data_IF_327622871439
#
_entry.id   IF_327622871439
#
_cell.length_a   1.000
_cell.length_b   1.000
_cell.length_c   1.000
_cell.angle_alpha   90.00
_cell.angle_beta   90.00
_cell.angle_gamma   90.00
#
_symmetry.space_group_name_H-M   'P 1'
#
loop_
_entity.id
_entity.type
_entity.pdbx_description
1 polymer ?
#
# COMPACT_ATOMS: atom_id res chain seq x y z
N UNK A 1 11.33 7.94 -2.46
CA UNK A 1 10.17 9.05 -1.97
C UNK A 1 11.25 10.36 -0.94
N UNK A 2 12.05 11.58 -1.03
CA UNK A 2 12.21 12.18 0.09
C UNK A 2 11.45 12.08 1.46
N UNK A 3 10.56 12.26 1.18
CA UNK A 3 9.17 12.37 2.43
C UNK A 3 9.80 12.13 3.09
N UNK A 4 9.45 9.86 3.44
CA UNK A 4 9.86 9.16 3.79
C UNK A 4 11.38 8.62 4.20
N UNK A 5 12.43 9.34 4.00
CA UNK A 5 13.99 9.29 4.19
C UNK A 5 14.03 8.91 5.29
N UNK A 6 13.01 9.78 6.36
CA UNK A 6 13.12 9.40 8.24
C UNK A 6 13.09 8.44 8.33
N UNK A 7 12.33 7.64 8.35
CA UNK A 7 11.63 5.85 8.10
C UNK A 7 12.98 5.36 7.66
N UNK A 8 13.72 5.19 6.14
CA UNK A 8 14.79 4.33 5.82
C UNK A 8 15.72 4.52 6.70
N UNK A 9 16.35 5.92 7.44
CA UNK A 9 17.32 6.23 8.20
C UNK A 9 17.04 5.37 9.49
N UNK A 10 15.68 5.53 10.11
CA UNK A 10 15.67 4.94 11.78
C UNK A 10 15.40 3.37 11.26
N UNK A 11 15.15 2.45 10.24
CA UNK A 11 15.51 1.55 10.22
C UNK A 11 17.05 1.09 9.85
N UNK A 12 17.84 1.57 8.92
CA UNK A 12 18.83 1.75 8.95
C UNK A 12 19.97 1.72 9.79
N UNK A 13 19.87 2.64 10.57
CA UNK A 13 20.77 3.11 12.18
C UNK A 13 20.17 2.76 12.94
N UNK A 14 19.35 2.29 13.49
CA UNK A 14 18.67 2.17 14.62
C UNK A 14 18.65 0.63 14.57
N UNK A 15 18.41 -0.50 13.33
CA UNK A 15 18.00 -2.22 13.73
C UNK A 15 18.96 -2.35 12.91
N UNK A 16 19.78 -1.69 11.64
CA UNK A 16 20.77 -2.24 10.86
C UNK A 16 19.94 -2.55 9.33
N UNK A 17 19.15 -2.53 9.40
CA UNK A 17 18.21 -3.07 8.34
C UNK A 17 19.06 -2.35 6.75
N UNK A 18 19.22 -3.20 5.91
CA UNK A 18 19.54 -2.73 4.57
C UNK A 18 17.45 -2.07 4.43
N UNK A 19 18.16 -0.79 3.15
CA UNK A 19 16.77 -0.10 2.69
C UNK A 19 16.76 -0.27 1.40
N UNK A 20 15.57 -0.33 0.56
CA UNK A 20 15.40 -0.10 -0.64
C UNK A 20 13.94 0.72 -0.71
N UNK A 21 13.49 2.57 -1.32
CA UNK A 21 12.67 2.03 -1.13
C UNK A 21 12.63 2.90 -3.14
N UNK A 22 11.86 2.07 -3.64
CA UNK A 22 11.05 2.72 -4.47
C UNK A 22 10.42 3.67 -4.69
N UNK A 23 10.35 4.47 -5.87
CA UNK A 23 9.22 5.05 -6.44
C UNK A 23 7.74 4.15 -7.26
N UNK A 24 6.67 4.18 -6.80
CA UNK A 24 5.78 3.20 -7.20
C UNK A 24 5.33 4.17 -8.88
N UNK A 25 4.91 3.03 -9.65
CA UNK A 25 4.26 3.29 -10.43
C UNK A 25 3.54 4.84 -10.59
N UNK A 26 4.33 5.37 -11.87
CA UNK A 26 3.73 7.22 -12.50
C UNK A 26 3.89 8.16 -10.71
N UNK A 27 4.50 7.55 -9.86
CA UNK A 27 5.46 8.34 -8.81
C UNK A 27 7.06 9.10 -9.25
N UNK A 28 7.34 9.83 -8.50
CA UNK A 28 8.73 10.46 -8.62
C UNK A 28 9.59 10.06 -10.08
N UNK A 29 10.42 9.29 -9.98
CA UNK A 29 10.78 9.17 -11.53
C UNK A 29 10.60 8.12 -11.77
N UNK A 30 9.15 6.98 -11.36
CA UNK A 30 9.26 5.99 -12.23
C UNK A 30 8.30 6.36 -13.21
N UNK A 31 7.54 5.66 -14.39
CA UNK A 31 7.56 5.39 -15.64
C UNK A 31 5.98 5.49 -14.93
N UNK A 32 4.71 5.76 -15.75
CA UNK A 32 3.16 5.19 -15.72
C UNK A 32 2.41 6.60 -15.90
N UNK A 33 1.23 6.73 -16.20
CA UNK A 33 0.00 7.26 -17.10
C UNK A 33 -1.09 7.26 -16.18
N UNK A 34 -0.94 6.52 -14.59
CA UNK A 34 -1.83 6.66 -13.96
C UNK A 34 -2.02 5.92 -12.75
N UNK A 35 -2.70 6.11 -11.40
CA UNK A 35 -2.18 5.69 -9.84
C UNK A 35 -3.48 4.71 -10.06
N UNK A 36 -3.09 3.57 -9.32
CA UNK A 36 -3.62 2.30 -9.25
C UNK A 36 -4.27 2.39 -7.57
N UNK A 37 -3.63 3.18 -6.83
CA UNK A 37 -4.56 3.52 -5.32
C UNK A 37 -3.84 2.35 -5.22
N UNK A 38 -2.99 1.75 -5.15
CA UNK A 38 -2.35 0.67 -3.97
C UNK A 38 -3.13 -0.78 -4.90
N UNK A 39 -3.79 -0.99 -5.73
CA UNK A 39 -4.15 -2.21 -6.30
C UNK A 39 -3.00 -2.65 -7.55
N UNK A 40 -2.45 -2.08 -8.88
CA UNK A 40 -2.10 -2.15 -9.59
C UNK A 40 -0.79 -2.17 -9.32
N UNK A 41 -0.22 -1.65 -8.24
CA UNK A 41 0.99 -1.28 -7.90
C UNK A 41 1.25 -2.30 -7.09
N UNK A 42 0.98 -3.09 -5.97
CA UNK A 42 0.99 -4.20 -5.40
C UNK A 42 1.87 -5.42 -6.02
N UNK A 43 1.85 -5.77 -7.22
CA UNK A 43 2.87 -6.20 -7.98
C UNK A 43 3.65 -5.97 -8.33
N UNK A 44 4.00 -4.35 -8.35
CA UNK A 44 5.32 -3.66 -8.72
C UNK A 44 6.30 -3.79 -7.17
N UNK A 45 5.60 -3.93 -6.26
CA UNK A 45 6.30 -4.46 -4.83
C UNK A 45 6.66 -5.15 -4.89
N UNK A 46 5.74 -6.93 -5.07
CA UNK A 46 6.45 -8.12 -5.25
C UNK A 46 8.15 -7.96 -6.40
N UNK A 47 7.64 -7.39 -7.29
CA UNK A 47 9.14 -7.06 -8.31
C UNK A 47 10.02 -6.11 -7.16
N UNK A 48 10.23 -5.28 -7.03
CA UNK A 48 10.34 -4.68 -5.96
C UNK A 48 11.37 -5.58 -4.78
N UNK A 49 10.69 -6.30 -4.07
CA UNK A 49 11.11 -7.50 -3.00
C UNK A 49 12.39 -8.19 -4.04
N UNK A 50 11.98 -8.25 -5.10
CA UNK A 50 12.94 -9.94 -5.98
C UNK A 50 14.23 -8.85 -6.17
N UNK A 51 13.83 -7.76 -6.41
CA UNK A 51 15.31 -7.03 -6.53
C UNK A 51 16.27 -6.20 -5.08
N UNK A 52 15.55 -6.48 -4.30
CA UNK A 52 15.66 -6.36 -2.76
C UNK A 52 16.42 -7.34 -2.41
N UNK A 53 16.52 -8.53 -2.74
CA UNK A 53 17.02 -9.89 -2.41
C UNK A 53 17.83 -10.13 -3.21
N UNK A 54 17.70 -9.82 -5.04
CA UNK A 54 19.29 -9.86 -5.39
C UNK A 54 20.16 -8.79 -4.88
N UNK A 55 19.79 -7.86 -4.77
CA UNK A 55 20.45 -6.37 -4.13
C UNK A 55 21.45 -6.97 -2.67
N UNK A 56 20.60 -7.32 -1.97
CA UNK A 56 21.04 -7.50 -0.57
C UNK A 56 21.44 -8.72 0.38
N UNK A 57 21.33 -9.96 -0.96
CA UNK A 57 21.40 -11.39 -0.49
C UNK A 57 22.67 -11.43 -0.14
N UNK A 58 22.71 -12.42 1.43
CA UNK A 58 24.28 -12.92 1.98
C UNK A 58 24.28 -14.19 1.79
N UNK A 59 25.50 -14.73 0.83
CA UNK A 59 25.62 -16.67 1.16
C UNK A 59 25.61 -17.10 2.41
N UNK A 60 25.67 -16.19 3.56
CA UNK A 60 25.43 -17.03 4.44
C UNK A 60 24.15 -16.69 5.31
N UNK A 61 23.34 -16.07 5.22
CA UNK A 61 21.64 -16.03 5.76
C UNK A 61 21.02 -16.02 4.57
N UNK A 62 20.05 -16.88 5.19
CA UNK A 62 18.47 -16.39 4.49
C UNK A 62 17.52 -14.76 4.23
N UNK A 63 17.53 -14.52 3.36
CA UNK A 63 17.28 -13.03 3.07
C UNK A 63 15.72 -13.43 4.40
N UNK A 64 15.56 -12.19 4.41
CA UNK A 64 14.21 -11.12 5.01
C UNK A 64 13.83 -10.73 4.79
N UNK A 65 12.43 -10.26 4.33
CA UNK A 65 12.37 -8.59 4.24
C UNK A 65 10.89 -8.50 4.51
N UNK A 66 10.83 -7.02 4.89
CA UNK A 66 10.08 -6.58 5.80
C UNK A 66 9.17 -5.54 4.38
N UNK A 67 7.87 -5.71 4.60
CA UNK A 67 7.22 -4.48 3.79
C UNK A 67 6.78 -3.41 4.40
N UNK A 68 6.84 -2.13 4.02
CA UNK A 68 6.40 -1.12 5.27
C UNK A 68 5.96 0.05 3.95
N UNK A 69 4.48 0.70 4.90
CA UNK A 69 4.01 1.45 3.42
C UNK A 69 3.40 2.28 4.09
N UNK A 70 3.26 3.58 3.90
CA UNK A 70 2.31 4.51 4.62
C UNK A 70 1.14 5.22 3.89
N UNK A 71 0.32 5.37 4.14
CA UNK A 71 -0.88 5.89 3.74
C UNK A 71 -1.36 4.72 2.00
N UNK A 72 -1.59 5.50 1.11
CA UNK A 72 -1.17 4.41 0.05
C UNK A 72 -0.21 3.67 -0.65
N UNK A 73 0.86 3.73 0.33
CA UNK A 73 1.74 2.71 0.48
C UNK A 73 1.71 1.68 1.18
N UNK A 74 0.57 2.00 2.24
CA UNK A 74 0.02 0.88 3.46
C UNK A 74 -0.83 0.24 2.49
N UNK A 75 -1.94 0.58 2.13
CA UNK A 75 -2.96 0.21 1.11
C UNK A 75 -2.13 -0.85 -0.11
N UNK A 76 -1.18 -0.16 -0.09
CA UNK A 76 -0.28 -1.28 -1.27
C UNK A 76 0.28 -2.37 -0.71
N UNK A 77 0.57 -2.44 0.05
CA UNK A 77 1.29 -3.13 1.40
C UNK A 77 0.29 -4.30 1.96
N UNK A 78 -1.00 -3.72 2.31
CA UNK A 78 -1.84 -4.89 2.48
C UNK A 78 -2.36 -4.74 1.31
N UNK A 79 -3.01 -4.92 0.15
CA UNK A 79 -3.29 -5.50 -1.35
C UNK A 79 -2.28 -6.64 -1.64
N UNK A 80 -0.95 -6.19 -1.34
CA UNK A 80 0.52 -7.41 -1.39
C UNK A 80 0.19 -8.61 -0.80
N UNK A 81 -0.39 -8.23 0.75
CA UNK A 81 -0.20 -9.35 1.65
C UNK A 81 -1.12 -10.37 1.55
N UNK A 82 -2.26 -10.35 0.68
CA UNK A 82 -3.35 -11.15 0.14
C UNK A 82 -2.94 -12.27 -1.56
N UNK A 83 -1.75 -11.56 -1.94
CA UNK A 83 -1.42 -12.03 -2.85
C UNK A 83 -0.10 -13.29 -3.10
N UNK A 84 -0.19 -14.52 -3.43
CA UNK A 84 1.18 -15.12 -3.44
C UNK A 84 2.55 -14.27 -3.80
N UNK A 85 3.08 -14.88 -2.87
CA UNK A 85 4.32 -13.57 -2.91
C UNK A 85 5.77 -14.45 -2.10
N UNK A 86 6.81 -14.48 -2.58
CA UNK A 86 7.98 -14.79 -2.28
C UNK A 86 8.46 -15.81 -0.56
N UNK A 87 8.76 -16.82 0.07
CA UNK A 87 8.91 -16.78 1.33
C UNK A 87 9.72 -16.11 2.16
N UNK A 88 10.46 -15.50 1.28
CA UNK A 88 11.48 -14.57 2.17
C UNK A 88 11.20 -13.02 2.64
N UNK A 89 9.65 -12.70 1.94
CA UNK A 89 8.78 -11.55 2.89
C UNK A 89 8.61 -12.40 3.53
N UNK A 90 8.82 -11.92 5.54
CA UNK A 90 8.56 -12.18 6.41
C UNK A 90 7.30 -11.45 7.19
N UNK A 91 6.95 -10.43 6.55
CA UNK A 91 5.84 -9.70 7.60
C UNK A 91 5.77 -8.57 7.07
N UNK A 92 4.76 -7.74 7.27
CA UNK A 92 4.22 -6.53 6.83
C UNK A 92 4.11 -5.43 7.68
N UNK A 93 4.39 -4.25 7.91
CA UNK A 93 3.97 -2.91 8.24
C UNK A 93 3.21 -1.60 7.33
N UNK A 94 1.99 -1.77 7.93
CA UNK A 94 0.73 -0.79 7.16
C UNK A 94 0.42 0.43 8.18
N UNK A 95 0.94 1.23 7.58
CA UNK A 95 0.74 2.90 8.54
C UNK A 95 -0.35 3.76 7.79
N UNK A 96 -1.22 4.07 8.48
CA UNK A 96 -2.41 4.37 8.20
C UNK A 96 -3.36 4.32 6.86
N UNK A 97 -3.21 2.84 6.86
CA UNK A 97 -4.19 2.36 5.21
C UNK A 97 -5.32 2.74 5.36
N UNK A 98 -6.04 2.39 4.47
CA UNK A 98 -7.40 2.46 3.83
C UNK A 98 -8.32 1.13 3.86
N UNK A 99 -9.45 1.09 4.31
CA UNK A 99 -10.12 -0.43 4.05
C UNK A 99 -10.47 -0.66 2.56
N UNK A 100 -10.76 -0.02 1.65
CA UNK A 100 -10.69 0.23 0.19
C UNK A 100 -10.55 1.40 -0.71
N UNK A 101 -10.28 1.68 -1.76
CA UNK A 101 -10.58 2.61 -2.51
C UNK A 101 -11.84 3.38 -2.45
N UNK A 102 -13.19 2.72 -2.02
CA UNK A 102 -14.32 2.97 -2.78
C UNK A 102 -14.58 3.71 -0.96
N UNK A 103 -14.16 3.36 0.16
CA UNK A 103 -14.22 3.75 1.34
C UNK A 103 -13.53 4.96 1.35
N UNK A 104 -12.22 5.40 0.87
CA UNK A 104 -11.60 6.58 0.99
C UNK A 104 -11.83 7.17 0.27
N UNK A 105 -12.52 7.21 -1.38
CA UNK A 105 -12.77 8.14 -1.88
C UNK A 105 -14.28 8.77 -1.71
N UNK A 106 -15.05 8.04 -0.93
CA UNK A 106 -16.53 7.96 -0.13
C UNK A 106 -16.56 9.01 0.94
N UNK A 107 -14.94 8.79 1.96
CA UNK A 107 -14.93 9.66 2.81
C UNK A 107 -14.14 10.81 2.51
N UNK A 108 -13.18 11.04 1.42
CA UNK A 108 -12.79 12.20 0.94
C UNK A 108 -13.75 13.36 0.22
N UNK A 109 -15.04 12.72 -0.26
CA UNK A 109 -15.78 13.25 -1.23
C UNK A 109 -17.05 13.60 -0.53
N UNK A 110 -17.01 13.26 0.70
CA UNK A 110 -17.93 13.99 2.01
C UNK A 110 -17.50 14.75 2.47
N UNK A 111 -15.88 14.62 3.07
CA UNK A 111 -15.51 15.54 3.88
C UNK A 111 -14.86 17.04 2.97
N UNK A 112 -14.57 16.96 2.07
CA UNK A 112 -13.72 17.88 1.24
C UNK A 112 -14.95 18.89 -0.09
N UNK A 113 -15.97 17.92 0.36
CA UNK A 113 -17.01 18.36 -1.00
C UNK A 113 -18.21 18.42 -0.34
N UNK A 114 -18.56 17.86 0.80
CA UNK A 114 -19.98 17.70 1.04
C UNK A 114 -21.12 16.99 -0.37
N UNK A 115 -20.42 16.07 -0.95
CA UNK A 115 -21.19 15.57 -1.99
C UNK A 115 -21.95 14.08 -1.52
N UNK A 116 -23.01 13.94 -2.38
CA UNK A 116 -23.63 11.96 -2.01
C UNK A 116 -22.49 11.75 -3.31
N UNK A 117 -22.52 10.25 -2.35
CA UNK A 117 -21.45 8.96 -3.36
C UNK A 117 -22.08 8.79 -4.44
N UNK A 118 -23.70 8.78 -4.87
CA UNK A 118 -24.63 8.57 -5.66
C UNK A 118 -24.72 10.08 -6.37
N UNK A 119 -24.94 10.18 -7.76
CA UNK A 119 -24.36 9.05 -8.91
C UNK A 119 -22.81 8.89 -8.94
N UNK A 120 -22.07 10.13 -8.71
CA UNK A 120 -20.50 10.22 -8.85
C UNK A 120 -19.58 9.20 -8.80
N UNK A 121 -19.67 8.39 -7.67
CA UNK A 121 -18.39 7.38 -7.68
C UNK A 121 -19.05 6.35 -7.95
N UNK A 122 -20.38 5.92 -8.50
CA UNK A 122 -20.47 4.91 -9.31
C UNK A 122 -19.89 5.19 -10.93
N UNK A 123 -19.94 6.57 -11.54
CA UNK A 123 -19.78 6.32 -12.50
C UNK A 123 -18.35 6.29 -12.86
N UNK A 124 -17.51 7.01 -11.84
CA UNK A 124 -16.28 7.43 -11.61
C UNK A 124 -15.44 5.97 -11.35
N UNK A 125 -16.15 4.76 -10.66
CA UNK A 125 -15.60 3.88 -10.64
C UNK A 125 -15.87 2.91 -12.14
N UNK A 126 -16.78 3.14 -12.75
CA UNK A 126 -16.92 2.49 -13.65
C UNK A 126 -16.11 3.22 -14.76
N UNK A 127 -16.00 4.25 -15.18
CA UNK A 127 -15.18 5.09 -16.04
C UNK A 127 -13.32 4.05 -15.10
N UNK A 128 -13.04 4.57 -13.68
CA UNK A 128 -11.69 3.38 -13.69
C UNK A 128 -11.71 2.17 -14.76
N UNK A 129 -12.76 1.39 -14.50
CA UNK A 129 -12.95 0.30 -15.03
C UNK A 129 -12.64 0.57 -16.27
N UNK A 130 -13.48 1.00 -16.78
CA UNK A 130 -12.83 1.04 -18.57
C UNK A 130 -11.59 1.20 -18.79
N UNK A 131 -11.16 2.23 -17.91
CA UNK A 131 -9.80 2.72 -18.58
C UNK A 131 -8.33 1.63 -18.42
N UNK A 132 -8.28 1.62 -16.54
CA UNK A 132 -7.12 0.50 -15.96
C UNK A 132 -7.97 -0.68 -15.73
N UNK A 133 -8.90 -0.99 -15.75
CA UNK A 133 -9.17 -2.59 -15.51
C UNK A 133 -9.67 -3.29 -14.26
N UNK A 134 -10.15 -2.08 -13.09
CA UNK A 134 -10.24 -2.46 -11.93
C UNK A 134 -11.23 -1.10 -11.40
N UNK A 135 -11.97 -1.79 -10.45
CA UNK A 135 -13.19 -1.15 -9.77
C UNK A 135 -12.58 -0.29 -8.14
N UNK A 136 -13.21 0.80 -7.82
CA UNK A 136 -12.81 1.53 -6.83
C UNK A 136 -13.19 -0.41 -5.26
N UNK A 137 -14.11 -0.68 -5.84
CA UNK A 137 -14.94 -2.17 -4.47
C UNK A 137 -14.21 -2.99 -4.69
N UNK A 138 -13.48 -3.64 -6.10
CA UNK A 138 -12.41 -4.16 -6.25
C UNK A 138 -10.73 -4.16 -5.42
N UNK A 139 -10.62 -3.15 -5.38
CA UNK A 139 -9.29 -2.55 -5.31
C UNK A 139 -9.68 -2.40 -3.59
N UNK A 140 -9.34 -3.59 -2.41
CA UNK A 140 -10.07 -3.44 -1.12
C UNK A 140 -8.44 -4.03 -0.25
N UNK A 141 -7.94 -3.33 0.09
CA UNK A 141 -6.92 -3.57 0.93
C UNK A 141 -7.34 -4.77 2.29
N UNK A 142 -8.45 -4.36 2.97
CA UNK A 142 -9.26 -5.31 3.80
C UNK A 142 -10.31 -6.93 3.39
N UNK A 143 -10.06 -7.16 1.79
CA UNK A 143 -10.49 -8.27 1.58
C UNK A 143 -9.10 -9.14 1.43
N UNK A 144 -8.25 -8.32 1.09
CA UNK A 144 -6.64 -8.67 1.00
C UNK A 144 -6.07 -9.15 2.47
N UNK A 145 -5.85 -8.52 3.08
CA UNK A 145 -5.28 -8.68 4.27
C UNK A 145 -5.93 -10.05 5.17
N UNK A 146 -7.90 -10.15 4.50
CA UNK A 146 -8.19 -11.42 5.00
C UNK A 146 -7.37 -12.70 4.52
N UNK A 147 -6.66 -12.62 3.58
CA UNK A 147 -5.86 -13.88 2.87
C UNK A 147 -4.93 -14.15 3.24
N UNK A 148 -4.18 -13.08 4.15
CA UNK A 148 -2.81 -13.13 5.02
C UNK A 148 -2.40 -13.76 5.53
N UNK A 149 -1.60 -14.76 5.47
CA UNK A 149 -1.15 -15.89 6.45
C UNK A 149 0.29 -15.47 7.50
N UNK A 150 1.01 -14.00 6.95
CA UNK A 150 1.60 -13.47 7.76
C UNK A 150 1.73 -12.21 8.69
N UNK A 151 2.25 -12.44 9.67
CA UNK A 151 2.26 -11.43 10.71
C UNK A 151 2.07 -9.67 9.88
N UNK A 152 1.24 -9.07 10.12
CA UNK A 152 0.99 -7.55 9.85
C UNK A 152 1.05 -6.85 11.25
N UNK A 153 1.84 -5.98 11.10
CA UNK A 153 1.63 -4.41 12.26
C UNK A 153 0.85 -3.50 11.66
N UNK A 154 -0.08 -2.92 12.12
CA UNK A 154 -1.17 -2.01 11.65
C UNK A 154 -0.93 -1.08 12.57
N UNK A 155 -0.35 0.93 11.96
CA UNK A 155 -0.07 2.06 13.16
C UNK A 155 -1.22 2.40 12.34
N UNK A 156 -1.63 3.99 13.05
CA UNK A 156 -2.67 4.48 12.88
C UNK A 156 -2.74 5.44 13.74
N UNK A 157 -2.57 7.08 13.62
CA UNK A 157 -2.88 8.20 14.32
C UNK A 157 -4.36 8.11 14.98
N UNK A 158 -4.96 8.20 15.85
CA UNK A 158 -6.10 8.21 16.76
C UNK A 158 -6.64 9.46 15.72
N UNK A 159 -6.31 10.53 15.38
CA UNK A 159 -6.73 12.30 15.08
C UNK A 159 -6.56 11.91 13.71
N UNK A 160 -6.62 11.18 12.77
CA UNK A 160 -5.90 11.00 11.50
C UNK A 160 -7.27 11.22 10.85
N UNK A 161 -7.62 12.07 10.13
CA UNK A 161 -9.12 12.83 9.76
C UNK A 161 -8.85 12.55 8.21
N UNK A 162 -8.04 12.05 7.41
CA UNK A 162 -7.78 12.02 6.18
C UNK A 162 -8.10 10.16 5.95
N UNK A 163 -7.51 9.40 6.43
CA UNK A 163 -7.99 8.57 6.61
C UNK A 163 -8.38 8.14 7.89
N UNK A 164 -10.04 7.69 8.11
CA UNK A 164 -10.47 7.87 9.38
C UNK A 164 -9.70 6.56 10.11
N UNK A 165 -9.29 6.78 11.51
CA UNK A 165 -8.96 5.49 12.27
C UNK A 165 -9.70 4.27 12.67
N UNK A 166 -10.55 4.99 12.45
CA UNK A 166 -12.46 3.72 12.20
C UNK A 166 -11.89 2.41 11.30
N UNK A 167 -11.15 2.65 10.49
CA UNK A 167 -10.86 1.75 9.32
C UNK A 167 -10.00 0.88 9.55
N UNK A 168 -8.95 0.74 10.52
CA UNK A 168 -7.43 -0.13 11.44
C UNK A 168 -8.71 -1.01 12.17
N UNK A 169 -9.60 -1.16 12.55
CA UNK A 169 -10.36 -1.63 13.21
C UNK A 169 -11.54 -2.31 12.85
N UNK A 170 -11.69 -2.58 11.30
CA UNK A 170 -12.51 -3.60 10.78
C UNK A 170 -11.64 -4.80 10.14
#
# INVERSE_FOLDING_TARGET
APKYLYLGRMYHRNLGFNILMPDLHAHGLSDGEGIGMGWNERHDVIRWAEVAEELFRSPSHESKIVIHGVSMGAATTMNLSGEPHPSYIKCFVADCGFTSVWDEFRGQLREQFSLPPFPLMHIASRLCRMKYGWTFREASPLKQVAKCQKPILFIHGEKDTFVPTEMVYR
#
